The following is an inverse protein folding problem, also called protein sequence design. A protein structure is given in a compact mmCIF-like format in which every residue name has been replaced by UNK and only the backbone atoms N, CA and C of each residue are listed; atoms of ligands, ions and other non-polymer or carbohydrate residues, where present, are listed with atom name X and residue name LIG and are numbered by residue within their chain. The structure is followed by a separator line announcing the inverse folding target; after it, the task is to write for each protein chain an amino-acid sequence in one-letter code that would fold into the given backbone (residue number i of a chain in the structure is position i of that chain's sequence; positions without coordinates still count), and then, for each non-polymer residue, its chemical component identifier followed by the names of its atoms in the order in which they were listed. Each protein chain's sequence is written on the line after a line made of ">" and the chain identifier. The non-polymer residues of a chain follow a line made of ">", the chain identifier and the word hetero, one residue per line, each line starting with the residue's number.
data_IF_929514310319
#
_entry.id   IF_929514310319
#
_cell.length_a   1.000
_cell.length_b   1.000
_cell.length_c   1.000
_cell.angle_alpha   90.00
_cell.angle_beta   90.00
_cell.angle_gamma   90.00
#
_symmetry.space_group_name_H-M   'P 1'
#
loop_
_entity.id
_entity.type
_entity.pdbx_description
1 polymer ?
#
# COMPACT_ATOMS: atom_id res chain seq x y z
N UNK A 1 -11.64 -11.95 9.86
CA UNK A 1 -11.89 -10.06 9.80
C UNK A 1 -11.14 -9.75 8.60
N UNK A 2 -12.34 -9.12 8.16
CA UNK A 2 -12.37 -8.36 6.88
C UNK A 2 -10.87 -7.53 6.91
N UNK A 3 -10.17 -7.32 5.68
CA UNK A 3 -8.82 -6.48 5.45
C UNK A 3 -9.12 -5.54 4.45
N UNK A 4 -10.69 -5.45 3.89
CA UNK A 4 -11.02 -4.78 2.92
C UNK A 4 -12.48 -4.24 3.04
N UNK A 5 -12.58 -2.89 2.70
CA UNK A 5 -14.29 -2.87 2.32
C UNK A 5 -14.68 -2.21 1.34
N UNK A 6 -15.81 -2.56 0.76
CA UNK A 6 -16.18 -2.02 -0.91
C UNK A 6 -16.75 -0.57 -0.82
N UNK A 7 -16.34 0.00 -1.94
CA UNK A 7 -16.67 1.67 -1.68
C UNK A 7 -16.77 1.66 -3.48
N UNK A 8 -17.34 2.83 -4.17
CA UNK A 8 -17.68 3.16 -5.28
C UNK A 8 -16.34 4.08 -5.59
N UNK A 9 -16.08 4.09 -7.04
CA UNK A 9 -15.05 4.69 -7.53
C UNK A 9 -15.28 6.02 -7.07
N UNK A 10 -16.38 6.82 -7.23
CA UNK A 10 -16.52 8.12 -7.24
C UNK A 10 -15.68 8.79 -6.06
N UNK A 11 -15.98 7.56 -4.86
CA UNK A 11 -15.67 8.26 -3.28
C UNK A 11 -14.11 8.49 -3.03
N UNK A 12 -13.18 8.01 -4.31
CA UNK A 12 -12.18 8.19 -3.86
C UNK A 12 -11.12 9.04 -4.74
N UNK A 13 -10.23 9.40 -4.01
CA UNK A 13 -8.96 10.59 -4.88
C UNK A 13 -7.92 10.62 -4.00
N UNK A 14 -6.94 10.79 -5.31
CA UNK A 14 -5.13 10.95 -4.73
C UNK A 14 -5.32 10.59 -3.65
N UNK A 15 -3.99 9.83 -2.96
CA UNK A 15 -3.65 9.75 -1.89
C UNK A 15 -4.62 8.06 -1.21
N UNK A 16 -5.81 8.10 -1.68
CA UNK A 16 -6.66 6.90 -0.87
C UNK A 16 -5.54 5.85 -1.34
N UNK A 17 -6.12 4.32 -1.18
CA UNK A 17 -5.92 3.27 -1.52
C UNK A 17 -6.83 2.24 -2.22
N UNK A 18 -6.40 1.42 -2.84
CA UNK A 18 -7.32 0.45 -3.67
C UNK A 18 -6.84 -0.92 -3.61
N UNK A 19 -7.46 -1.92 -4.01
CA UNK A 19 -6.87 -3.55 -4.66
C UNK A 19 -7.20 -3.66 -6.05
N UNK A 20 -6.19 -3.61 -6.10
CA UNK A 20 -6.04 -4.14 -8.02
C UNK A 20 -5.29 -5.36 -8.32
N UNK A 21 -6.19 -6.59 -9.07
CA UNK A 21 -4.62 -7.82 -9.02
C UNK A 21 -4.68 -8.56 -7.67
N UNK A 22 -5.25 -8.40 -6.74
CA UNK A 22 -4.83 -8.74 -5.06
C UNK A 22 -3.94 -7.86 -4.39
N UNK A 23 -3.81 -6.87 -5.06
CA UNK A 23 -2.79 -6.19 -4.59
C UNK A 23 -3.00 -4.99 -3.93
N UNK A 24 -2.81 -4.51 -2.83
CA UNK A 24 -2.66 -2.61 -2.34
C UNK A 24 -2.12 -1.59 -3.13
N UNK A 25 -2.88 -1.07 -3.47
CA UNK A 25 -1.99 -0.11 -4.43
C UNK A 25 -2.22 1.55 -3.75
N UNK A 26 -1.75 2.56 -4.32
CA UNK A 26 -2.05 3.99 -4.33
C UNK A 26 -2.24 4.68 -5.37
N UNK A 27 -3.56 5.19 -5.18
CA UNK A 27 -3.99 6.07 -6.17
C UNK A 27 -2.88 7.14 -6.37
N UNK A 28 -2.16 7.43 -7.59
CA UNK A 28 -1.74 8.53 -7.88
C UNK A 28 -1.97 9.76 -8.92
N UNK A 29 -2.95 8.96 -9.56
CA UNK A 29 -3.58 10.49 -10.26
C UNK A 29 -4.93 9.63 -10.16
N UNK A 30 -5.81 10.40 -10.24
CA UNK A 30 -7.29 10.11 -10.39
C UNK A 30 -8.08 11.76 -11.63
N UNK A 31 -8.56 10.87 -12.63
CA UNK A 31 -9.55 12.12 -13.29
C UNK A 31 -10.90 11.47 -13.57
N UNK A 32 -11.66 12.05 -14.17
CA UNK A 32 -13.04 11.67 -14.49
C UNK A 32 -13.23 12.43 -15.51
N UNK A 33 -14.18 11.34 -16.59
CA UNK A 33 -14.81 12.63 -17.55
C UNK A 33 -16.14 11.83 -18.00
N UNK A 34 -16.93 12.66 -18.57
CA UNK A 34 -18.73 12.09 -18.98
C UNK A 34 -18.63 12.12 -20.07
N UNK A 35 -18.69 11.28 -20.62
CA UNK A 35 -18.92 11.35 -22.95
C UNK A 35 -20.58 11.42 -22.86
N UNK A 36 -21.13 12.58 -23.31
CA UNK A 36 -22.03 13.35 -23.43
C UNK A 36 -23.29 13.56 -22.55
N UNK A 37 -24.40 13.56 -22.87
CA UNK A 37 -25.06 13.36 -22.33
C UNK A 37 -26.01 12.81 -21.82
N UNK A 38 -26.06 11.50 -22.11
CA UNK A 38 -26.63 10.15 -21.83
C UNK A 38 -25.49 8.60 -21.49
N UNK A 39 -24.01 9.82 -21.24
CA UNK A 39 -22.78 8.52 -20.67
C UNK A 39 -22.68 8.82 -19.73
N UNK A 40 -22.63 7.87 -18.53
CA UNK A 40 -21.64 7.56 -17.15
C UNK A 40 -20.86 8.05 -17.12
N UNK A 41 -20.20 9.03 -16.26
CA UNK A 41 -18.92 9.20 -15.82
C UNK A 41 -17.97 8.08 -15.71
N UNK A 42 -16.77 8.17 -16.14
CA UNK A 42 -16.08 7.24 -16.03
C UNK A 42 -15.05 7.60 -15.55
N UNK A 43 -14.27 6.85 -14.54
CA UNK A 43 -12.76 7.77 -13.71
C UNK A 43 -11.66 6.87 -14.29
N UNK A 44 -10.69 7.77 -14.40
CA UNK A 44 -9.26 7.11 -15.15
C UNK A 44 -8.34 7.02 -13.91
N UNK A 45 -7.84 6.03 -13.55
CA UNK A 45 -7.44 5.69 -12.27
C UNK A 45 -5.48 5.62 -12.51
N UNK A 46 -4.68 5.87 -12.10
CA UNK A 46 -3.40 5.19 -12.11
C UNK A 46 -3.18 5.28 -10.69
N UNK A 47 -2.49 3.79 -10.38
CA UNK A 47 -2.04 2.92 -8.76
C UNK A 47 -0.59 2.66 -8.89
N UNK A 48 -0.33 2.87 -7.82
CA UNK A 48 0.87 1.91 -7.97
C UNK A 48 1.11 0.88 -6.71
N UNK A 49 1.10 -0.08 -6.98
CA UNK A 49 1.52 -1.21 -5.79
C UNK A 49 2.07 -0.78 -4.40
N UNK A 50 1.67 -1.08 -3.61
CA UNK A 50 2.52 -0.42 -2.15
C UNK A 50 3.42 -1.56 -1.99
N UNK A 51 3.60 -2.99 -2.32
CA UNK A 51 4.72 -4.08 -2.30
C UNK A 51 5.25 -4.35 -3.26
N UNK A 52 4.83 -4.43 -4.30
CA UNK A 52 5.38 -4.78 -5.60
C UNK A 52 5.80 -3.59 -6.30
N UNK A 53 5.55 -2.37 -5.89
CA UNK A 53 6.21 -0.92 -6.88
C UNK A 53 5.35 -1.13 -8.45
N UNK A 54 4.41 -1.77 -8.76
CA UNK A 54 4.10 -1.87 -9.93
C UNK A 54 3.07 -0.46 -10.31
N UNK A 55 3.47 -0.03 -11.61
CA UNK A 55 2.54 0.38 -12.02
C UNK A 55 1.17 0.14 -12.64
N UNK A 56 0.32 0.31 -11.90
CA UNK A 56 -1.38 0.17 -12.75
C UNK A 56 -2.37 1.18 -13.35
N UNK A 57 -2.85 0.92 -14.83
CA UNK A 57 -3.84 1.89 -14.94
C UNK A 57 -4.82 1.03 -15.14
N UNK A 58 -6.25 1.78 -15.02
CA UNK A 58 -7.61 1.76 -14.84
C UNK A 58 -8.56 2.18 -15.25
N UNK A 59 -9.38 2.12 -16.36
CA UNK A 59 -10.66 2.81 -16.33
C UNK A 59 -11.65 2.37 -15.85
N UNK A 60 -12.75 2.72 -15.30
CA UNK A 60 -14.04 2.02 -14.83
C UNK A 60 -15.28 3.29 -14.87
N UNK A 61 -16.78 2.94 -15.03
CA UNK A 61 -17.98 3.89 -14.66
C UNK A 61 -17.27 4.39 -13.19
N UNK A 62 -17.42 5.56 -12.63
CA UNK A 62 -17.77 6.08 -11.30
C UNK A 62 -18.44 5.24 -10.19
N UNK A 63 -19.44 4.70 -10.67
CA UNK A 63 -20.44 4.00 -9.63
C UNK A 63 -19.88 2.59 -9.42
N UNK A 64 -18.70 2.02 -10.18
CA UNK A 64 -17.88 0.96 -9.99
C UNK A 64 -17.64 0.73 -8.83
N UNK A 65 -17.93 -0.54 -8.14
CA UNK A 65 -17.58 -0.44 -6.94
C UNK A 65 -15.88 -1.32 -6.92
N UNK A 66 -15.23 -0.78 -5.90
CA UNK A 66 -13.78 -1.75 -5.91
C UNK A 66 -13.32 -1.89 -4.18
N UNK A 67 -12.58 -3.04 -4.28
CA UNK A 67 -12.48 -2.98 -2.54
C UNK A 67 -11.02 -1.88 -2.28
N UNK A 68 -11.19 -1.39 -0.81
CA UNK A 68 -10.43 -0.50 -0.49
C UNK A 68 -9.42 -1.36 0.68
N UNK A 69 -8.15 -1.64 1.28
CA UNK A 69 -7.78 -2.51 1.75
C UNK A 69 -7.40 -1.80 3.08
N UNK A 70 -7.51 -1.88 3.94
CA UNK A 70 -6.95 -1.29 5.43
C UNK A 70 -5.67 -1.35 5.52
N UNK A 71 -4.99 0.09 5.35
CA UNK A 71 -3.57 0.16 5.26
C UNK A 71 -3.10 0.49 6.98
N UNK A 72 -2.55 0.33 7.56
CA UNK A 72 -1.96 0.31 9.16
C UNK A 72 -0.61 0.67 8.89
N UNK A 73 -0.51 2.19 9.94
CA UNK A 73 0.67 2.34 10.47
C UNK A 73 1.73 1.70 10.72
N UNK A 74 2.29 1.01 10.86
CA UNK A 74 2.86 -0.08 12.92
C UNK A 74 4.16 0.46 12.84
N UNK A 75 4.57 0.32 14.41
CA UNK A 75 6.05 0.43 14.68
C UNK A 75 6.63 -0.86 14.54
N UNK A 76 8.18 -0.80 14.06
CA UNK A 76 8.89 -2.18 14.62
C UNK A 76 10.33 -2.02 15.09
N UNK A 77 10.69 -2.86 15.67
CA UNK A 77 12.00 -2.87 16.10
C UNK A 77 12.84 -3.92 15.44
N UNK A 78 13.91 -3.30 14.88
CA UNK A 78 15.13 -3.89 14.15
C UNK A 78 15.45 -5.09 15.41
N UNK A 79 15.46 -6.27 14.72
CA UNK A 79 16.51 -7.02 15.81
C UNK A 79 17.70 -7.48 14.99
N UNK A 80 17.49 -7.46 13.79
CA UNK A 80 19.26 -7.83 12.99
C UNK A 80 19.41 -7.81 12.14
N UNK A 81 20.77 -6.77 11.89
CA UNK A 81 20.52 -7.00 9.91
C UNK A 81 21.52 -7.55 9.47
N UNK A 82 21.33 -8.64 8.99
CA UNK A 82 22.10 -9.52 8.39
C UNK A 82 22.59 -9.31 7.11
N UNK A 83 23.08 -7.55 6.37
CA UNK A 83 22.82 -7.30 5.57
C UNK A 83 22.38 -7.49 3.78
N UNK A 84 21.76 -8.89 3.91
CA UNK A 84 20.94 -8.87 2.65
C UNK A 84 19.87 -9.16 3.31
N UNK A 85 19.56 -8.82 4.42
CA UNK A 85 17.80 -9.16 5.22
C UNK A 85 17.94 -8.71 6.59
N UNK A 86 16.28 -7.75 6.43
CA UNK A 86 16.83 -7.26 8.01
C UNK A 86 15.69 -7.85 8.72
N UNK A 87 15.77 -8.48 10.03
CA UNK A 87 14.60 -9.03 11.03
C UNK A 87 13.82 -7.74 11.79
N UNK A 88 12.74 -7.54 11.70
CA UNK A 88 12.48 -6.59 12.74
C UNK A 88 10.97 -7.62 13.54
N UNK A 89 10.73 -6.51 14.29
CA UNK A 89 9.42 -7.22 15.38
C UNK A 89 8.26 -6.16 15.33
N UNK A 90 7.08 -6.30 15.10
CA UNK A 90 6.07 -5.73 15.34
C UNK A 90 6.04 -5.35 16.67
N UNK A 91 5.80 -4.26 17.04
CA UNK A 91 5.65 -3.73 18.29
C UNK A 91 4.32 -3.63 18.82
N UNK A 92 3.34 -4.30 18.12
CA UNK A 92 1.62 -4.27 18.61
C UNK A 92 1.45 -5.71 19.07
N UNK A 93 2.01 -6.63 18.04
CA UNK A 93 1.53 -8.21 17.94
C UNK A 93 2.76 -8.91 18.08
N UNK A 94 4.13 -8.42 18.33
CA UNK A 94 5.38 -8.75 18.73
C UNK A 94 5.64 -10.08 17.43
N UNK A 95 5.18 -10.05 16.53
CA UNK A 95 5.91 -10.71 15.08
C UNK A 95 6.97 -10.62 15.07
N UNK A 96 7.88 -11.30 14.54
CA UNK A 96 8.99 -11.24 14.10
C UNK A 96 8.72 -11.93 12.28
N UNK A 97 9.36 -10.70 11.49
CA UNK A 97 9.20 -10.84 10.24
C UNK A 97 10.79 -10.23 9.38
N UNK A 98 11.08 -11.04 8.36
CA UNK A 98 12.06 -10.69 7.63
C UNK A 98 12.25 -9.60 6.22
N UNK A 99 12.72 -8.79 6.51
CA UNK A 99 12.51 -7.63 4.73
C UNK A 99 14.09 -7.74 4.28
N UNK A 100 14.11 -7.97 2.79
CA UNK A 100 15.24 -8.47 1.91
C UNK A 100 15.51 -6.90 2.20
N UNK A 101 17.24 -6.19 2.42
CA UNK A 101 17.16 -5.21 2.62
C UNK A 101 17.11 -4.15 0.71
N UNK A 102 17.05 -5.29 -0.20
CA UNK A 102 16.83 -4.28 -1.13
C UNK A 102 15.08 -3.83 -1.49
N UNK A 103 14.70 -4.20 -0.67
CA UNK A 103 13.36 -3.61 -0.51
C UNK A 103 12.91 -2.34 0.60
N UNK A 104 13.89 -2.00 1.00
CA UNK A 104 14.12 -1.18 2.01
C UNK A 104 14.77 -0.27 1.48
N UNK A 105 14.16 1.43 1.20
CA UNK A 105 14.66 2.76 0.48
C UNK A 105 15.85 2.97 1.03
N UNK A 106 17.04 3.03 -0.26
CA UNK A 106 18.47 3.30 0.54
C UNK A 106 18.35 4.52 1.29
N UNK A 107 17.71 5.45 1.24
CA UNK A 107 17.85 6.44 2.62
C UNK A 107 17.79 5.89 4.06
N UNK A 108 16.90 4.64 4.05
CA UNK A 108 16.65 3.88 5.53
C UNK A 108 17.95 3.17 5.56
N UNK A 109 18.40 2.96 4.99
CA UNK A 109 19.26 2.16 5.07
C UNK A 109 20.38 2.09 6.53
N UNK A 110 20.61 3.18 6.63
CA UNK A 110 21.30 3.91 7.95
C UNK A 110 20.94 3.59 9.08
N UNK A 111 19.13 3.54 9.37
CA UNK A 111 18.35 3.56 10.19
C UNK A 111 18.09 1.62 10.76
N UNK A 112 18.76 0.93 9.78
CA UNK A 112 17.94 -0.93 9.87
C UNK A 112 19.47 -1.14 10.78
N UNK A 113 18.90 -0.41 12.07
CA UNK A 113 20.80 -1.10 13.22
C UNK A 113 19.67 -1.38 14.30
N UNK A 114 20.51 -2.59 14.89
CA UNK A 114 19.48 -3.21 15.86
C UNK A 114 19.16 -2.24 17.27
N UNK A 115 18.12 -2.26 17.87
CA UNK A 115 17.47 -1.97 18.56
C UNK A 115 16.43 -0.19 18.30
N UNK A 116 16.52 0.23 17.26
CA UNK A 116 15.99 1.09 16.21
C UNK A 116 14.85 0.65 16.07
N UNK A 117 14.00 1.97 16.19
CA UNK A 117 12.43 1.68 15.97
C UNK A 117 11.98 2.62 14.24
N UNK A 118 11.12 1.53 13.86
CA UNK A 118 11.11 1.85 12.31
C UNK A 118 9.44 2.55 12.10
N UNK A 119 9.00 3.03 11.05
CA UNK A 119 7.73 2.87 10.89
C UNK A 119 7.27 2.42 9.70
N UNK A 120 6.40 0.92 9.65
CA UNK A 120 5.96 0.66 8.31
C UNK A 120 4.61 0.35 7.71
N UNK A 121 4.18 0.10 6.74
CA UNK A 121 2.50 -0.53 6.35
C UNK A 121 2.26 -1.81 6.33
N UNK A 122 1.45 -1.75 6.92
CA UNK A 122 0.66 -3.31 6.59
C UNK A 122 -0.46 -3.22 5.71
N UNK A 123 -0.87 -4.35 5.44
CA UNK A 123 -2.21 -4.06 4.74
C UNK A 123 -2.90 -5.66 3.83
N UNK A 124 -4.08 -5.78 4.04
CA UNK A 124 -4.26 -7.10 3.73
C UNK A 124 -3.62 -8.09 3.90
N UNK A 125 -3.22 -8.60 5.45
CA UNK A 125 -2.40 -9.61 6.13
C UNK A 125 -0.71 -9.55 5.76
N UNK A 126 -0.36 -8.61 4.70
CA UNK A 126 0.96 -8.34 4.26
C UNK A 126 1.12 -7.85 5.00
N UNK A 127 2.61 -7.83 6.09
CA UNK A 127 3.32 -6.70 7.04
C UNK A 127 4.33 -6.46 5.66
N UNK A 128 4.81 -5.17 6.42
CA UNK A 128 6.37 -4.68 5.45
C UNK A 128 6.41 -4.62 4.61
N UNK A 129 6.47 -4.11 3.59
CA UNK A 129 7.40 -3.52 2.95
C UNK A 129 7.19 -2.50 2.10
N UNK A 130 6.68 -1.45 3.38
CA UNK A 130 6.73 -0.06 2.99
C UNK A 130 7.10 0.44 3.54
N UNK A 131 8.25 0.83 3.71
CA UNK A 131 8.64 2.01 4.91
C UNK A 131 8.43 3.81 5.04
N UNK A 132 8.14 4.35 5.81
CA UNK A 132 7.75 5.51 5.83
C UNK A 132 9.00 6.81 6.42
#
# INVERSE_FOLDING_TARGET
>A
MSQTSIQEIRTLKVGRYIVIDDEPCKLVEYTTSKPGKHGEAKARMVAIGLFDKQKRSLVHPVKHKVHVPQVDRRKAQILANRGAEVQMMDLETFETFNIPLTDVPEKFHGDMEPGNEIVFLAAMAVSYTHLT
#
